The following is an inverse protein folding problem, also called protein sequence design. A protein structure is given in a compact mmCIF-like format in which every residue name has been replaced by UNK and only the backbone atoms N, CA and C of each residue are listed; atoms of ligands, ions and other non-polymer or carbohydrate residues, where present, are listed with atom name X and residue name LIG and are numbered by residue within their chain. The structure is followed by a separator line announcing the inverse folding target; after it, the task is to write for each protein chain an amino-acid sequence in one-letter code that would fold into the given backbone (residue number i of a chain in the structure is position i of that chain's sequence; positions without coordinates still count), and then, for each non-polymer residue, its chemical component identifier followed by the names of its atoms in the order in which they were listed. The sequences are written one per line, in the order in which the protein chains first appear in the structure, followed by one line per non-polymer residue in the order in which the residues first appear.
data_IF_829615294390
#
_entry.id   IF_829615294390
#
_cell.length_a   1.000
_cell.length_b   1.000
_cell.length_c   1.000
_cell.angle_alpha   90.00
_cell.angle_beta   90.00
_cell.angle_gamma   90.00
#
_symmetry.space_group_name_H-M   'P 1'
#
loop_
_entity.id
_entity.type
_entity.pdbx_description
1 polymer ?
#
# COMPACT_ATOMS: atom_id res chain seq x y z
N UNK A 1 -31.48 8.40 -16.67
CA UNK A 1 -30.90 8.10 -15.64
C UNK A 1 -29.37 8.17 -15.81
N UNK A 2 -28.65 8.58 -14.87
CA UNK A 2 -27.06 8.75 -14.84
C UNK A 2 -26.50 7.84 -14.90
N UNK A 3 -25.17 8.13 -15.86
CA UNK A 3 -24.02 7.12 -15.75
C UNK A 3 -23.48 7.12 -14.87
N UNK A 4 -23.08 8.42 -13.90
CA UNK A 4 -22.64 8.03 -12.81
C UNK A 4 -23.17 7.09 -11.31
N UNK A 5 -24.11 6.43 -11.84
CA UNK A 5 -24.39 5.17 -11.17
C UNK A 5 -24.15 3.43 -11.19
N UNK A 6 -23.84 3.60 -11.97
CA UNK A 6 -22.99 2.14 -12.92
C UNK A 6 -21.53 1.89 -12.33
N UNK A 7 -21.04 2.94 -12.73
CA UNK A 7 -19.45 2.73 -12.08
C UNK A 7 -19.04 2.51 -10.83
N UNK A 8 -20.04 2.90 -10.00
CA UNK A 8 -19.79 2.57 -8.16
C UNK A 8 -20.43 1.08 -7.92
N UNK A 9 -21.00 0.25 -8.64
CA UNK A 9 -21.20 -1.14 -8.85
C UNK A 9 -20.04 -1.95 -9.16
N UNK A 10 -19.42 -1.60 -10.11
CA UNK A 10 -18.41 -2.33 -10.62
C UNK A 10 -17.41 -2.83 -9.42
N UNK A 11 -16.73 -1.39 -9.07
CA UNK A 11 -15.89 -0.86 -7.98
C UNK A 11 -16.00 -2.26 -6.78
N UNK A 12 -17.38 -1.95 -5.93
CA UNK A 12 -17.21 -2.96 -4.65
C UNK A 12 -17.85 -4.33 -5.47
N UNK A 13 -17.72 -4.76 -6.47
CA UNK A 13 -18.14 -6.48 -6.77
C UNK A 13 -16.98 -6.67 -6.86
N UNK A 14 -15.03 -6.10 -7.26
CA UNK A 14 -14.05 -6.63 -7.20
C UNK A 14 -13.38 -7.19 -5.69
N UNK A 15 -14.22 -5.94 -5.01
CA UNK A 15 -13.40 -6.58 -3.38
C UNK A 15 -14.27 -7.91 -2.61
N UNK A 16 -15.52 -8.31 -3.41
CA UNK A 16 -15.79 -9.79 -2.45
C UNK A 16 -15.11 -11.28 -3.81
N UNK A 17 -14.66 -11.06 -4.60
CA UNK A 17 -13.92 -12.33 -4.99
C UNK A 17 -12.58 -12.07 -5.04
N UNK A 18 -11.74 -11.87 -3.57
CA UNK A 18 -10.32 -12.22 -3.27
C UNK A 18 -10.27 -12.89 -2.35
N UNK A 19 -11.01 -13.80 -1.86
CA UNK A 19 -10.58 -15.33 -0.79
C UNK A 19 -10.59 -16.31 -1.65
N UNK A 20 -9.88 -16.38 -2.09
CA UNK A 20 -9.58 -17.89 -2.19
C UNK A 20 -8.89 -19.03 -1.37
N UNK A 21 -9.63 -19.98 -1.54
CA UNK A 21 -9.34 -21.22 -0.17
C UNK A 21 -8.77 -21.84 -1.22
N UNK A 22 -7.10 -22.19 -0.20
CA UNK A 22 -6.32 -23.16 -0.17
C UNK A 22 -6.56 -24.46 -1.12
N UNK A 23 -6.26 -24.82 -2.22
CA UNK A 23 -5.92 -26.20 -2.77
C UNK A 23 -5.30 -27.10 -2.22
N UNK A 24 -5.23 -27.90 -2.13
CA UNK A 24 -4.39 -29.22 -1.91
C UNK A 24 -3.99 -30.25 -2.67
N UNK A 25 -2.30 -30.36 -2.86
CA UNK A 25 -1.69 -31.43 -3.78
C UNK A 25 -1.84 -30.97 -5.30
N UNK A 26 0.05 -31.32 -5.77
CA UNK A 26 -0.36 -32.30 -7.36
C UNK A 26 0.90 -31.23 -7.75
N UNK A 27 2.23 -31.99 -8.41
CA UNK A 27 3.31 -31.06 -8.22
C UNK A 27 3.36 -30.78 -9.94
N UNK A 28 3.52 -29.51 -10.02
CA UNK A 28 3.99 -28.98 -11.61
C UNK A 28 5.50 -28.03 -10.98
N UNK A 29 6.11 -27.99 -12.57
CA UNK A 29 7.94 -28.15 -12.31
C UNK A 29 7.88 -26.71 -11.75
N UNK A 30 9.27 -26.31 -11.05
CA UNK A 30 9.63 -25.17 -10.97
C UNK A 30 10.71 -24.61 -11.71
N UNK A 31 9.80 -23.24 -12.43
CA UNK A 31 9.97 -21.86 -13.20
C UNK A 31 9.62 -21.43 -13.60
N UNK A 32 9.12 -21.07 -11.91
CA UNK A 32 8.39 -19.26 -11.88
C UNK A 32 8.86 -18.82 -10.37
N UNK A 33 9.25 -17.69 -10.70
CA UNK A 33 10.58 -16.59 -9.55
C UNK A 33 9.93 -16.87 -7.95
N UNK A 34 10.57 -17.55 -7.13
CA UNK A 34 10.99 -17.56 -5.66
C UNK A 34 9.57 -16.17 -5.65
N UNK A 35 8.64 -16.34 -5.19
CA UNK A 35 8.03 -15.56 -3.96
C UNK A 35 8.46 -14.96 -3.28
N UNK A 36 9.96 -14.64 -2.74
CA UNK A 36 10.35 -13.89 -1.36
C UNK A 36 8.53 -13.52 -0.58
N UNK A 37 8.12 -13.99 0.24
CA UNK A 37 7.45 -14.19 1.49
C UNK A 37 7.30 -12.42 1.65
N UNK A 38 6.40 -12.02 0.55
CA UNK A 38 5.78 -10.38 1.03
C UNK A 38 5.24 -10.17 2.01
N UNK A 39 5.86 -10.54 3.63
CA UNK A 39 5.45 -10.10 4.81
C UNK A 39 3.78 -9.39 4.38
N UNK A 40 2.94 -9.70 4.63
CA UNK A 40 1.48 -8.88 4.49
C UNK A 40 1.41 -7.46 4.95
N UNK A 41 2.05 -6.28 4.52
CA UNK A 41 1.88 -5.16 4.99
C UNK A 41 0.83 -4.94 5.74
N UNK A 42 0.57 -4.94 7.04
CA UNK A 42 -1.11 -4.04 7.45
C UNK A 42 -1.14 -2.54 6.98
N UNK A 43 -2.22 -2.97 6.17
CA UNK A 43 -2.50 -1.42 5.79
C UNK A 43 -2.89 -0.36 6.70
N UNK A 44 -2.82 0.34 7.07
CA UNK A 44 -3.16 1.57 8.12
C UNK A 44 -3.84 2.64 7.44
N UNK A 45 -5.16 3.39 8.00
CA UNK A 45 -5.64 4.03 7.20
C UNK A 45 -5.90 5.47 8.30
N UNK A 46 -5.29 6.16 8.14
CA UNK A 46 -5.18 7.62 9.28
C UNK A 46 -5.40 8.94 8.24
N UNK A 47 -6.30 9.59 8.95
CA UNK A 47 -6.63 11.34 8.67
C UNK A 47 -5.56 11.96 9.09
N UNK A 48 -5.55 12.61 7.86
CA UNK A 48 -4.44 13.91 7.98
C UNK A 48 -5.41 15.41 7.46
N UNK A 49 -4.34 16.21 8.08
CA UNK A 49 -5.07 17.61 7.46
C UNK A 49 -4.98 17.79 6.10
N UNK A 50 -5.74 18.83 5.65
CA UNK A 50 -6.08 18.48 4.02
C UNK A 50 -4.76 19.08 3.55
N UNK A 51 -4.08 20.42 4.03
CA UNK A 51 -2.99 21.22 3.74
C UNK A 51 -1.97 20.26 3.43
N UNK A 52 -1.92 19.42 4.67
CA UNK A 52 -0.52 18.68 5.04
C UNK A 52 -0.81 17.50 3.69
N UNK A 53 -1.95 16.94 3.07
CA UNK A 53 -2.07 15.66 2.19
C UNK A 53 -1.85 16.76 0.77
N UNK A 54 -1.96 17.78 0.93
CA UNK A 54 -2.00 18.58 -0.46
C UNK A 54 -0.33 18.59 -0.86
N UNK A 55 0.02 18.94 -0.08
CA UNK A 55 1.47 19.27 0.08
C UNK A 55 2.60 17.81 -0.51
N UNK A 56 2.31 16.72 0.35
CA UNK A 56 2.88 15.45 0.73
C UNK A 56 2.23 14.90 -1.11
N UNK A 57 1.08 15.27 -1.56
CA UNK A 57 0.63 14.88 -3.21
C UNK A 57 1.96 15.88 -4.07
N UNK A 58 1.60 17.03 -3.62
CA UNK A 58 2.55 17.60 -4.50
C UNK A 58 4.40 17.48 -4.90
N UNK A 59 4.45 16.90 -3.28
CA UNK A 59 6.21 16.60 -3.37
C UNK A 59 6.50 14.93 -4.11
N UNK A 60 5.16 14.67 -4.27
CA UNK A 60 5.03 12.76 -4.69
C UNK A 60 5.43 13.50 -6.27
N UNK A 61 4.20 14.32 -7.12
CA UNK A 61 4.52 14.41 -8.26
C UNK A 61 5.70 15.12 -8.70
N UNK A 62 6.44 16.39 -8.05
CA UNK A 62 7.46 16.70 -8.02
C UNK A 62 8.68 15.82 -8.35
N UNK A 63 8.43 14.76 -7.67
CA UNK A 63 9.54 13.90 -7.52
C UNK A 63 9.65 12.73 -7.89
N UNK A 64 8.72 12.25 -8.87
CA UNK A 64 7.98 11.31 -9.47
C UNK A 64 7.93 9.60 -8.69
N UNK A 65 7.53 9.88 -7.22
CA UNK A 65 7.59 8.81 -6.61
C UNK A 65 5.83 8.81 -5.78
N UNK A 66 6.06 7.59 -5.29
CA UNK A 66 4.91 7.52 -4.77
C UNK A 66 4.50 8.60 -3.28
N UNK A 67 3.48 8.63 -2.93
CA UNK A 67 3.29 9.86 -1.71
C UNK A 67 3.44 8.72 -0.69
N UNK A 68 3.04 7.32 -0.70
CA UNK A 68 3.96 6.78 0.53
C UNK A 68 5.46 7.10 0.92
N UNK A 69 5.89 6.69 -0.44
CA UNK A 69 7.90 6.66 -0.32
C UNK A 69 7.61 8.09 0.34
N UNK A 70 7.22 9.35 0.02
CA UNK A 70 7.64 10.56 0.84
C UNK A 70 6.65 10.49 2.18
N UNK A 71 6.05 9.93 2.67
CA UNK A 71 6.24 9.97 3.82
C UNK A 71 6.71 8.97 4.54
N UNK A 72 7.41 7.72 4.54
CA UNK A 72 8.35 6.96 4.77
C UNK A 72 9.40 7.90 4.85
N UNK A 73 9.79 8.41 3.94
CA UNK A 73 11.05 8.89 4.01
C UNK A 73 10.61 10.74 5.01
N UNK A 74 9.84 11.14 5.50
CA UNK A 74 9.62 12.48 5.96
C UNK A 74 9.64 11.72 7.95
N UNK A 75 9.23 10.21 7.68
CA UNK A 75 9.15 9.64 9.00
C UNK A 75 10.27 9.09 9.42
N UNK A 76 11.28 8.65 8.50
CA UNK A 76 12.46 8.28 8.92
C UNK A 76 13.19 9.65 8.98
N UNK A 77 13.49 10.76 7.87
CA UNK A 77 14.15 12.21 8.54
C UNK A 77 13.81 12.72 9.77
N UNK A 78 12.19 12.51 10.12
CA UNK A 78 12.04 12.69 11.81
C UNK A 78 12.70 11.60 12.64
N UNK A 79 12.51 10.45 12.49
CA UNK A 79 13.32 9.45 14.03
C UNK A 79 14.59 9.73 13.79
N UNK A 80 15.55 9.82 12.65
CA UNK A 80 16.98 10.53 12.74
C UNK A 80 17.03 11.83 13.77
N UNK A 81 16.12 13.01 13.34
CA UNK A 81 16.95 14.03 13.59
C UNK A 81 16.25 13.77 15.51
N UNK A 82 15.30 13.17 15.72
CA UNK A 82 14.90 12.65 17.25
C UNK A 82 15.58 11.95 17.79
N UNK A 83 16.51 11.12 16.86
CA UNK A 83 17.81 10.41 17.75
C UNK A 83 17.34 8.76 18.23
N UNK A 84 15.63 8.91 17.69
CA UNK A 84 15.26 7.49 17.60
C UNK A 84 15.47 6.82 16.97
N UNK A 85 16.41 5.77 16.85
CA UNK A 85 17.30 4.51 16.05
C UNK A 85 15.64 3.41 16.24
N UNK A 86 14.98 3.12 14.75
CA UNK A 86 13.97 2.41 14.71
C UNK A 86 14.27 0.76 15.35
N UNK A 87 13.85 0.40 16.36
CA UNK A 87 13.77 -0.66 16.72
C UNK A 87 13.83 -1.77 15.79
N UNK A 88 14.68 -3.03 16.08
CA UNK A 88 14.49 -3.88 15.41
C UNK A 88 13.87 -4.89 15.39
N UNK A 89 12.97 -4.69 14.03
CA UNK A 89 11.57 -5.70 13.85
C UNK A 89 12.21 -7.30 13.78
N UNK A 90 11.70 -7.65 15.27
CA UNK A 90 11.91 -9.09 14.88
C UNK A 90 10.60 -10.06 14.20
#
# INVERSE_FOLDING_TARGET
MSEKQQNSMAAAMQRRKAAPKPPQGGGVAHTFREVTETTPTKKTTFDLPVEIHRTLRWEALKREISMRDVVLRYIKEGMERDGITPAPEN
#
